data_IF_628535838461
#
_entry.id   IF_628535838461
#
_cell.length_a   1.000
_cell.length_b   1.000
_cell.length_c   1.000
_cell.angle_alpha   90.00
_cell.angle_beta   90.00
_cell.angle_gamma   90.00
#
_symmetry.space_group_name_H-M   'P 1'
#
loop_
_entity.id
_entity.type
_entity.pdbx_description
1 polymer ?
#
# COMPACT_ATOMS: atom_id res chain seq x y z
N UNK A 1 -9.66 -4.80 10.58
CA UNK A 1 -9.49 -3.46 9.22
C UNK A 1 -10.20 -2.34 10.23
N UNK A 2 -11.71 -2.50 10.87
CA UNK A 2 -12.31 -1.00 11.27
C UNK A 2 -11.26 -0.62 12.44
N UNK A 3 -11.33 -1.30 13.71
CA UNK A 3 -9.60 -0.72 14.46
C UNK A 3 -9.18 -0.09 14.16
N UNK A 4 -7.86 -0.25 13.30
CA UNK A 4 -7.25 -0.04 12.50
C UNK A 4 -7.19 1.34 11.93
N UNK A 5 -8.49 1.47 11.07
CA UNK A 5 -8.91 2.50 10.38
C UNK A 5 -9.45 3.31 11.41
N UNK A 6 -10.40 3.40 12.03
CA UNK A 6 -10.85 4.33 12.79
C UNK A 6 -9.35 4.94 13.88
N UNK A 7 -8.54 3.97 14.22
CA UNK A 7 -7.33 4.30 15.09
C UNK A 7 -6.43 5.50 13.68
N UNK A 8 -6.21 5.49 12.92
CA UNK A 8 -5.80 5.93 11.61
C UNK A 8 -6.31 7.43 11.88
N UNK A 9 -7.82 7.36 11.64
CA UNK A 9 -8.63 8.38 10.99
C UNK A 9 -8.01 9.37 12.54
N UNK A 10 -8.55 8.79 13.69
CA UNK A 10 -8.24 9.51 14.83
C UNK A 10 -6.80 10.26 14.79
N UNK A 11 -5.52 9.52 14.70
CA UNK A 11 -4.56 10.20 14.71
C UNK A 11 -4.58 11.45 13.56
N UNK A 12 -4.80 10.70 12.42
CA UNK A 12 -4.66 11.77 11.52
C UNK A 12 -5.84 13.28 11.85
N UNK A 13 -6.70 12.99 12.48
CA UNK A 13 -7.79 14.19 13.30
C UNK A 13 -6.86 15.33 13.68
N UNK A 14 -6.32 14.65 15.09
CA UNK A 14 -5.57 15.14 15.82
C UNK A 14 -4.46 15.52 15.54
N UNK A 15 -3.81 15.03 14.65
CA UNK A 15 -2.61 15.97 13.98
C UNK A 15 -2.96 17.14 13.08
N UNK A 16 -4.33 16.63 12.07
CA UNK A 16 -4.79 18.49 11.20
C UNK A 16 -5.06 18.88 12.28
N UNK A 17 -5.35 19.06 13.21
CA UNK A 17 -6.29 20.06 14.90
C UNK A 17 -4.63 20.72 15.25
N UNK A 18 -3.91 20.02 15.43
CA UNK A 18 -2.54 20.50 16.11
C UNK A 18 -1.58 20.79 15.20
N UNK A 19 -1.82 21.14 14.18
CA UNK A 19 -1.43 21.79 13.06
C UNK A 19 -1.86 22.92 11.99
N UNK A 20 -3.25 23.12 12.53
CA UNK A 20 -4.19 24.30 12.39
C UNK A 20 -4.89 24.05 10.94
N UNK A 21 -4.45 22.18 10.26
CA UNK A 21 -5.17 22.61 9.38
C UNK A 21 -6.66 22.28 8.91
N UNK A 22 -7.25 22.89 7.65
CA UNK A 22 -8.56 22.96 7.76
C UNK A 22 -8.95 21.23 7.16
N UNK A 23 -10.26 21.13 7.57
CA UNK A 23 -10.94 20.11 7.40
C UNK A 23 -12.02 20.17 5.89
N UNK A 24 -11.72 19.83 4.99
CA UNK A 24 -11.96 20.16 3.77
C UNK A 24 -12.96 18.89 3.25
N UNK A 25 -14.61 19.07 3.61
CA UNK A 25 -15.20 17.45 3.06
C UNK A 25 -15.57 17.85 1.64
N UNK A 26 -15.18 18.43 0.81
CA UNK A 26 -15.95 18.74 -0.62
C UNK A 26 -14.55 18.38 -1.39
N UNK A 27 -14.91 17.53 -1.89
CA UNK A 27 -13.67 16.96 -3.35
C UNK A 27 -13.70 17.58 -4.81
N UNK A 28 -13.51 17.67 -5.42
CA UNK A 28 -13.01 18.37 -6.46
C UNK A 28 -13.88 16.84 -7.65
N UNK A 29 -13.15 15.89 -7.21
CA UNK A 29 -13.34 14.88 -8.20
C UNK A 29 -14.51 13.80 -7.01
N UNK A 30 -15.72 13.47 -7.28
CA UNK A 30 -16.16 12.70 -6.13
C UNK A 30 -16.07 11.45 -6.94
N UNK A 31 -16.30 10.95 -8.22
CA UNK A 31 -16.47 9.60 -8.66
C UNK A 31 -14.48 9.08 -8.13
N UNK A 32 -13.41 9.90 -8.87
CA UNK A 32 -12.21 9.57 -8.56
C UNK A 32 -11.71 9.37 -6.91
N UNK A 33 -12.52 10.07 -6.15
CA UNK A 33 -12.56 9.94 -4.75
C UNK A 33 -12.95 8.66 -4.01
N UNK A 34 -14.34 8.33 -4.70
CA UNK A 34 -14.94 7.12 -4.30
C UNK A 34 -14.67 5.78 -5.04
N UNK A 35 -13.94 5.52 -5.90
CA UNK A 35 -13.06 4.42 -6.70
C UNK A 35 -11.92 4.47 -5.92
N UNK A 36 -11.34 5.87 -5.50
CA UNK A 36 -10.21 5.52 -4.73
C UNK A 36 -10.44 4.64 -3.54
N UNK A 37 -11.64 4.61 -2.78
CA UNK A 37 -11.79 4.60 -1.13
C UNK A 37 -11.75 2.95 -1.74
N UNK A 38 -12.84 2.27 -2.57
CA UNK A 38 -13.22 1.00 -2.95
C UNK A 38 -12.22 0.28 -3.27
N UNK A 39 -10.83 0.87 -4.13
CA UNK A 39 -10.17 -0.02 -4.14
C UNK A 39 -9.20 0.05 -3.01
N UNK A 40 -8.99 0.68 -1.96
CA UNK A 40 -7.84 0.80 -1.65
C UNK A 40 -9.16 0.00 0.10
N UNK A 41 -10.00 0.01 0.46
CA UNK A 41 -11.01 -1.50 0.80
C UNK A 41 -10.33 -2.95 0.31
N UNK A 42 -10.76 -2.89 -0.94
CA UNK A 42 -10.66 -4.32 -1.48
C UNK A 42 -8.88 -4.34 -1.53
N UNK A 43 -8.36 -3.86 -2.14
CA UNK A 43 -6.70 -4.09 -1.66
C UNK A 43 -6.14 -4.35 -0.38
N UNK A 44 -6.94 -3.95 0.83
CA UNK A 44 -6.39 -4.77 2.05
C UNK A 44 -6.96 -5.85 2.26
N UNK A 45 -8.54 -5.85 1.53
CA UNK A 45 -9.46 -7.08 2.08
C UNK A 45 -8.39 -8.23 0.88
N UNK A 46 -8.38 -8.45 0.19
CA UNK A 46 -7.30 -9.28 -0.92
C UNK A 46 -5.75 -9.20 -0.14
N UNK A 47 -5.28 -8.33 0.64
CA UNK A 47 -4.27 -9.11 1.16
C UNK A 47 -4.12 -9.69 2.40
N UNK A 48 -5.58 -9.10 2.76
CA UNK A 48 -5.27 -10.35 4.25
C UNK A 48 -6.02 -11.07 4.31
N UNK A 49 -6.84 -11.47 3.13
CA UNK A 49 -7.48 -12.80 2.79
C UNK A 49 -6.24 -13.92 2.15
N UNK A 50 -5.68 -13.56 1.48
CA UNK A 50 -4.21 -14.17 1.18
C UNK A 50 -3.29 -14.64 2.07
N UNK A 51 -3.32 -14.00 3.75
CA UNK A 51 -2.76 -14.49 4.44
C UNK A 51 -3.43 -15.57 5.48
N UNK A 52 -4.11 -16.40 4.67
CA UNK A 52 -5.41 -17.52 4.98
C UNK A 52 -4.84 -18.69 4.35
N UNK A 53 -4.45 -18.62 3.50
CA UNK A 53 -3.37 -19.70 2.27
C UNK A 53 -2.13 -19.18 1.82
N UNK A 54 -2.05 -18.57 2.29
CA UNK A 54 -0.04 -18.11 2.23
C UNK A 54 0.86 -17.75 2.65
N UNK A 55 2.06 -17.73 2.98
CA UNK A 55 2.77 -17.14 4.02
C UNK A 55 3.22 -15.55 3.56
N UNK A 56 3.20 -14.80 4.80
CA UNK A 56 3.26 -13.31 4.13
C UNK A 56 4.59 -12.86 3.88
N UNK A 57 5.46 -13.99 3.58
CA UNK A 57 6.83 -13.72 2.27
C UNK A 57 6.21 -13.28 0.94
N UNK A 58 5.38 -14.93 0.04
CA UNK A 58 4.83 -14.98 -0.73
C UNK A 58 3.68 -13.62 -0.99
N UNK A 59 2.92 -13.84 -0.59
CA UNK A 59 1.96 -12.57 -0.75
C UNK A 59 2.82 -10.99 -0.54
N UNK A 60 3.59 -11.12 -0.30
CA UNK A 60 4.67 -9.45 -0.15
C UNK A 60 5.09 -9.74 -1.44
N UNK A 61 5.80 -10.63 -1.88
CA UNK A 61 6.74 -11.30 -3.06
C UNK A 61 5.32 -10.74 -4.30
N UNK A 62 4.24 -11.12 -4.61
CA UNK A 62 3.02 -11.28 -5.09
C UNK A 62 2.51 -9.85 -5.07
N UNK A 63 2.51 -8.76 -4.02
CA UNK A 63 2.40 -7.46 -4.09
C UNK A 63 3.49 -6.46 -4.43
N UNK A 64 4.27 -7.14 -4.53
CA UNK A 64 5.63 -6.28 -5.03
C UNK A 64 5.45 -6.18 -6.62
N UNK A 65 4.64 -6.63 -7.57
CA UNK A 65 4.14 -6.43 -8.79
C UNK A 65 3.42 -4.45 -8.87
N UNK A 66 3.67 -4.14 -7.55
CA UNK A 66 2.68 -2.97 -7.89
C UNK A 66 3.53 -1.97 -8.39
N UNK A 67 4.84 -1.57 -8.25
CA UNK A 67 5.44 -1.04 -9.10
C UNK A 67 5.20 -0.83 -10.64
N UNK A 68 5.08 -2.04 -11.19
CA UNK A 68 4.65 -2.28 -12.93
C UNK A 68 3.24 -1.75 -12.73
N UNK A 69 2.44 -1.92 -12.47
CA UNK A 69 0.67 -1.64 -12.34
C UNK A 69 0.78 0.41 -12.52
N UNK A 70 1.25 0.37 -10.99
CA UNK A 70 1.84 2.39 -11.03
C UNK A 70 2.30 2.71 -12.17
N UNK A 71 3.43 2.40 -12.82
CA UNK A 71 4.04 2.82 -14.03
C UNK A 71 3.33 2.50 -14.97
N UNK A 72 2.42 2.09 -15.08
CA UNK A 72 1.41 1.32 -16.58
C UNK A 72 0.72 2.30 -16.54
N UNK A 73 -0.22 2.51 -15.17
CA UNK A 73 -1.25 3.45 -15.16
C UNK A 73 -0.44 5.14 -14.87
N UNK A 74 0.57 5.00 -14.59
CA UNK A 74 1.00 6.62 -15.21
C UNK A 74 1.25 6.89 -16.64
N UNK A 75 1.69 5.72 -17.14
CA UNK A 75 1.45 5.77 -18.90
C UNK A 75 0.48 6.61 -19.06
N UNK A 76 -1.03 5.52 -18.92
CA UNK A 76 -2.11 5.66 -19.45
C UNK A 76 -2.96 6.83 -18.98
N UNK A 77 -2.60 7.24 -17.79
CA UNK A 77 -3.81 8.40 -17.32
C UNK A 77 -3.38 9.30 -16.94
N UNK A 78 -1.72 9.25 -16.82
CA UNK A 78 -0.83 10.50 -16.13
C UNK A 78 -0.20 11.11 -17.73
N UNK A 79 -0.06 10.73 -18.79
CA UNK A 79 0.75 10.85 -19.61
C UNK A 79 2.17 10.69 -19.36
N UNK A 80 2.49 10.55 -18.37
CA UNK A 80 4.34 9.95 -18.07
C UNK A 80 4.70 9.44 -19.31
N UNK A 81 5.65 10.27 -19.58
CA UNK A 81 7.40 9.39 -20.19
C UNK A 81 7.55 8.22 -19.63
N UNK A 82 7.07 7.08 -19.32
CA UNK A 82 8.70 6.34 -18.93
C UNK A 82 8.98 5.51 -19.80
N UNK A 83 10.16 6.00 -19.85
CA UNK A 83 11.61 5.35 -20.93
C UNK A 83 11.85 4.04 -20.07
N UNK A 84 12.42 3.04 -21.43
CA UNK A 84 12.98 1.68 -20.87
C UNK A 84 14.26 1.91 -19.99
N UNK A 85 14.62 2.41 -19.70
CA UNK A 85 15.77 2.64 -18.92
C UNK A 85 14.83 2.25 -17.48
N UNK A 86 13.49 3.50 -16.69
CA UNK A 86 12.85 3.00 -16.02
C UNK A 86 12.01 1.19 -15.42
N UNK A 87 11.71 0.89 -16.78
CA UNK A 87 11.14 -0.49 -17.13
C UNK A 87 12.28 -1.12 -16.68
N UNK A 88 13.68 -1.07 -16.61
CA UNK A 88 14.65 -1.64 -16.55
C UNK A 88 14.74 -1.60 -15.30
N UNK A 89 14.92 -0.72 -14.54
CA UNK A 89 14.75 -0.46 -13.22
C UNK A 89 14.10 -1.31 -11.82
N UNK A 90 12.31 -0.96 -12.71
CA UNK A 90 11.60 -1.76 -12.08
C UNK A 90 11.98 -3.15 -12.11
N UNK A 91 12.27 -3.75 -13.18
CA UNK A 91 12.51 -5.04 -13.34
C UNK A 91 13.21 -5.93 -12.65
N UNK A 92 14.39 -4.89 -12.45
CA UNK A 92 16.02 -4.98 -11.90
C UNK A 92 15.34 -5.21 -10.16
N UNK A 93 14.46 -4.20 -9.71
CA UNK A 93 14.11 -3.86 -8.02
C UNK A 93 13.44 -5.76 -7.76
N UNK A 94 12.36 -5.66 -8.95
CA UNK A 94 11.48 -6.56 -8.93
C UNK A 94 12.26 -8.13 -8.68
N UNK A 95 13.42 -8.63 -9.66
CA UNK A 95 14.27 -9.26 -9.57
C UNK A 95 15.36 -9.37 -8.18
N UNK A 96 15.29 -8.49 -7.94
CA UNK A 96 15.71 -8.51 -6.30
C UNK A 96 15.01 -8.65 -5.47
N UNK A 97 14.00 -8.45 -5.44
CA UNK A 97 12.45 -8.96 -4.22
C UNK A 97 12.38 -10.59 -4.91
N UNK A 98 12.41 -11.48 -5.53
CA UNK A 98 12.23 -12.32 -5.57
C UNK A 98 13.38 -13.47 -5.31
N UNK A 99 14.82 -12.58 -4.89
CA UNK A 99 16.23 -12.66 -4.81
C UNK A 99 15.87 -13.23 -3.21
N UNK A 100 15.49 -11.87 -3.14
CA UNK A 100 15.17 -12.10 -1.18
C UNK A 100 14.16 -13.07 -0.57
N UNK A 101 13.30 -13.08 -1.25
CA UNK A 101 11.40 -14.09 -0.82
C UNK A 101 11.35 -15.51 -1.31
N UNK A 102 12.31 -15.43 -2.03
CA UNK A 102 12.56 -16.81 -2.45
C UNK A 102 11.10 -17.95 -2.58
N UNK A 103 10.21 -17.23 -3.07
CA UNK A 103 8.73 -17.55 -2.93
C UNK A 103 8.70 -19.04 -3.59
N UNK A 104 7.84 -19.29 -2.84
CA UNK A 104 7.60 -20.67 -3.29
C UNK A 104 6.71 -21.11 -4.59
N UNK A 105 6.56 -21.50 -5.76
CA UNK A 105 5.08 -21.76 -6.56
C UNK A 105 4.77 -23.22 -7.19
N UNK A 106 5.14 -23.95 -6.40
CA UNK A 106 4.96 -25.39 -6.38
C UNK A 106 3.87 -25.83 -6.68
N UNK A 107 3.12 -25.01 -5.76
CA UNK A 107 1.33 -25.11 -5.25
C UNK A 107 0.72 -23.98 -5.41
N UNK A 108 0.54 -23.72 -7.06
CA UNK A 108 0.35 -22.63 -7.80
C UNK A 108 -0.71 -22.53 -8.02
N UNK A 109 -2.24 -21.82 -7.02
CA UNK A 109 -3.72 -21.76 -7.33
C UNK A 109 -3.83 -20.55 -7.65
N UNK A 110 -5.41 -20.44 -8.39
CA UNK A 110 -5.48 -19.12 -8.98
C UNK A 110 -5.76 -18.17 -7.56
N UNK A 111 -6.56 -18.93 -6.31
CA UNK A 111 -6.55 -18.04 -5.06
C UNK A 111 -5.16 -17.19 -4.77
N UNK A 112 -4.41 -17.42 -5.16
CA UNK A 112 -3.07 -17.28 -4.79
C UNK A 112 -2.71 -16.00 -5.67
N UNK A 113 -3.43 -15.39 -6.97
CA UNK A 113 -3.16 -13.95 -7.31
C UNK A 113 -3.71 -12.82 -6.66
N UNK A 114 -4.29 -12.97 -5.47
CA UNK A 114 -5.08 -12.11 -4.60
C UNK A 114 -4.40 -10.80 -3.77
N UNK A 115 -3.01 -11.29 -4.00
CA UNK A 115 -1.72 -9.85 -3.37
C UNK A 115 -1.62 -9.62 -5.06
N UNK A 116 -1.64 -9.91 -6.09
CA UNK A 116 -2.06 -8.95 -6.95
C UNK A 116 -3.13 -8.14 -7.55
N UNK A 117 -3.90 -8.87 -7.34
CA UNK A 117 -5.20 -7.88 -7.53
C UNK A 117 -4.78 -6.26 -6.24
N UNK A 118 -4.94 -6.94 -4.82
CA UNK A 118 -4.57 -6.11 -4.03
C UNK A 118 -3.34 -5.25 -4.39
N UNK A 119 -2.10 -5.29 -5.15
CA UNK A 119 -1.14 -4.67 -5.98
C UNK A 119 -1.77 -3.87 -7.10
N UNK A 120 -3.02 -4.39 -8.44
CA UNK A 120 -3.44 -3.45 -8.96
C UNK A 120 -4.46 -2.41 -8.04
N UNK A 121 -5.05 -3.01 -6.91
CA UNK A 121 -5.73 -1.74 -6.26
C UNK A 121 -5.54 -0.88 -5.67
N UNK A 122 -4.41 -1.09 -5.44
CA UNK A 122 -3.13 -0.08 -4.73
C UNK A 122 -2.56 0.82 -5.77
N UNK A 123 -1.89 0.12 -6.65
CA UNK A 123 -1.65 1.01 -7.55
C UNK A 123 -2.65 2.36 -8.53
N UNK A 124 -3.80 1.63 -8.33
CA UNK A 124 -5.32 2.58 -9.26
C UNK A 124 -5.04 3.95 -8.08
N UNK A 125 -5.52 3.55 -6.95
CA UNK A 125 -5.31 4.67 -5.78
C UNK A 125 -4.28 5.26 -5.81
N UNK A 126 -3.34 4.91 -5.54
CA UNK A 126 -2.18 5.71 -5.71
C UNK A 126 -1.64 6.96 -7.12
N UNK A 127 -2.26 6.09 -8.50
CA UNK A 127 -2.34 6.98 -10.05
C UNK A 127 -3.69 8.10 -9.99
N UNK A 128 -5.07 7.48 -8.99
CA UNK A 128 -5.89 8.89 -8.52
C UNK A 128 -5.44 9.50 -7.57
N UNK A 129 -4.49 9.32 -6.79
CA UNK A 129 -3.73 10.70 -5.84
C UNK A 129 -2.63 11.25 -6.58
N UNK A 130 -1.98 11.05 -7.13
CA UNK A 130 -1.85 11.52 -8.20
C UNK A 130 -2.36 12.47 -9.03
N UNK A 131 -3.36 12.35 -9.76
CA UNK A 131 -3.87 12.88 -10.73
C UNK A 131 -5.18 13.43 -9.99
N UNK A 132 -5.76 13.52 -9.03
CA UNK A 132 -6.30 14.38 -7.84
C UNK A 132 -5.81 15.47 -7.18
N UNK A 133 -4.16 15.50 -6.97
CA UNK A 133 -3.71 16.14 -6.35
C UNK A 133 -3.66 17.68 -6.75
N UNK A 134 -4.00 18.11 -7.62
CA UNK A 134 -4.11 19.31 -8.37
C UNK A 134 -5.02 20.31 -7.73
N UNK A 135 -6.15 19.20 -7.09
CA UNK A 135 -7.30 20.29 -6.44
C UNK A 135 -6.97 20.41 -5.03
N UNK A 136 -7.16 18.35 -5.09
CA UNK A 136 -7.46 18.11 -3.60
C UNK A 136 -6.10 17.88 -2.83
N UNK A 137 -6.03 18.30 -1.62
CA UNK A 137 -4.37 18.46 -0.99
C UNK A 137 -4.41 17.19 -0.41
N UNK A 138 -3.57 16.81 0.56
CA UNK A 138 -3.08 15.06 0.67
C UNK A 138 -4.15 15.11 2.10
N UNK A 139 -4.69 15.89 2.54
CA UNK A 139 -5.44 16.04 4.21
C UNK A 139 -6.89 15.75 3.42
N UNK A 140 -7.04 16.36 2.62
CA UNK A 140 -8.30 16.27 2.15
C UNK A 140 -8.79 14.56 1.71
N UNK A 141 -7.76 13.92 0.52
CA UNK A 141 -8.03 12.97 0.16
C UNK A 141 -7.54 11.91 1.09
N UNK A 142 -6.58 11.59 2.01
CA UNK A 142 -6.55 10.96 3.26
C UNK A 142 -7.75 10.82 4.39
N UNK A 143 -8.41 12.07 4.39
CA UNK A 143 -9.68 12.55 5.24
C UNK A 143 -10.96 11.45 4.48
N UNK A 144 -10.75 11.65 3.54
CA UNK A 144 -11.95 10.56 2.45
C UNK A 144 -11.99 9.75 2.65
N UNK A 145 -10.46 9.03 2.26
CA UNK A 145 -10.28 7.49 2.30
C UNK A 145 -10.12 6.91 4.00
N UNK A 146 -10.24 7.54 4.96
CA UNK A 146 -10.11 7.19 6.26
C UNK A 146 -12.02 7.10 6.64
N UNK A 147 -12.69 7.99 6.03
CA UNK A 147 -14.26 8.01 6.41
C UNK A 147 -14.83 7.21 5.74
N UNK A 148 -14.69 6.52 4.36
CA UNK A 148 -15.37 5.92 3.06
C UNK A 148 -14.83 5.04 3.45
N UNK A 149 -13.64 4.33 3.99
CA UNK A 149 -13.07 3.05 4.44
C UNK A 149 -13.56 2.59 5.40
N UNK A 150 -13.94 3.56 6.64
CA UNK A 150 -15.01 3.57 7.84
C UNK A 150 -16.31 3.18 7.54
N UNK A 151 -17.05 4.11 6.76
CA UNK A 151 -18.41 3.45 6.36
C UNK A 151 -18.43 2.03 5.81
N UNK A 152 -17.73 1.94 4.25
CA UNK A 152 -17.49 0.56 3.95
C UNK A 152 -17.84 -0.67 5.09
N UNK A 153 -16.95 -0.55 6.10
CA UNK A 153 -16.31 -1.23 7.04
C UNK A 153 -17.30 -1.45 8.07
N UNK A 154 -18.20 -0.63 8.14
CA UNK A 154 -19.42 -0.59 9.13
C UNK A 154 -20.49 -0.89 8.36
N UNK A 155 -21.38 -1.03 6.88
CA UNK A 155 -21.64 -1.27 6.43
C UNK A 155 -21.03 -3.19 6.33
N UNK A 156 -20.37 -3.59 6.18
CA UNK A 156 -19.61 -4.70 5.80
C UNK A 156 -20.29 -5.60 7.54
N UNK A 157 -20.03 -4.47 8.65
CA UNK A 157 -20.01 -5.19 9.95
C UNK A 157 -21.34 -5.32 9.87
N UNK A 158 -22.58 -4.12 9.70
CA UNK A 158 -24.00 -4.52 10.23
C UNK A 158 -24.40 -5.69 9.63
N UNK A 159 -23.89 -6.11 7.87
CA UNK A 159 -24.37 -7.56 6.86
C UNK A 159 -23.45 -8.56 7.68
N UNK A 160 -22.34 -8.73 8.40
CA UNK A 160 -21.48 -9.85 8.87
C UNK A 160 -21.09 -10.19 10.34
N UNK A 161 -21.38 -9.27 10.97
CA UNK A 161 -20.59 -9.17 11.65
C UNK A 161 -20.79 -9.70 13.43
N UNK A 162 -21.55 -10.38 12.82
CA UNK A 162 -22.37 -11.29 14.33
C UNK A 162 -21.69 -12.44 14.05
N UNK A 163 -20.83 -12.75 12.88
CA UNK A 163 -20.56 -14.34 12.75
C UNK A 163 -21.83 -15.27 11.70
N UNK A 164 -23.03 -14.47 11.43
CA UNK A 164 -24.49 -15.59 11.48
C UNK A 164 -24.05 -16.44 10.33
N UNK A 165 -23.24 -15.81 9.38
CA UNK A 165 -23.46 -16.66 8.03
C UNK A 165 -21.23 -17.35 7.85
N UNK A 166 -20.88 -17.49 9.09
CA UNK A 166 -19.64 -18.50 9.64
C UNK A 166 -20.38 -19.84 9.25
N UNK A 167 -20.55 -20.69 8.47
CA UNK A 167 -20.94 -21.80 8.46
C UNK A 167 -19.82 -22.60 7.26
N UNK A 168 -19.09 -21.90 6.53
CA UNK A 168 -18.08 -22.68 5.86
C UNK A 168 -17.05 -23.49 6.62
N UNK A 169 -16.79 -24.28 5.26
CA UNK A 169 -15.34 -25.42 5.82
C UNK A 169 -13.97 -24.50 5.44
N UNK A 170 -13.94 -23.70 4.70
CA UNK A 170 -12.86 -23.32 3.65
C UNK A 170 -11.90 -21.98 4.75
N UNK A 171 -11.35 -22.11 4.79
CA UNK A 171 -10.73 -20.68 5.70
C UNK A 171 -10.88 -19.48 5.27
N UNK A 172 -10.78 -18.97 3.93
CA UNK A 172 -11.04 -17.43 3.81
C UNK A 172 -12.39 -17.38 4.27
N UNK A 173 -13.51 -18.09 3.60
CA UNK A 173 -14.72 -17.85 4.01
C UNK A 173 -15.02 -17.95 5.66
N UNK A 174 -14.05 -18.84 6.30
CA UNK A 174 -14.42 -18.85 8.08
C UNK A 174 -13.78 -17.16 8.38
N UNK A 175 -12.90 -16.71 7.64
CA UNK A 175 -11.67 -15.34 7.88
C UNK A 175 -12.64 -14.09 7.36
N UNK A 176 -13.51 -13.89 6.75
CA UNK A 176 -14.70 -13.08 6.09
C UNK A 176 -16.23 -12.60 6.92
N UNK A 177 -16.23 -14.19 7.37
CA UNK A 177 -17.72 -13.88 7.75
C UNK A 177 -17.53 -14.45 9.24
N UNK A 178 -16.38 -14.82 9.87
CA UNK A 178 -15.88 -14.51 11.49
C UNK A 178 -16.95 -13.47 12.21
N UNK A 179 -17.02 -13.71 13.56
CA UNK A 179 -17.85 -12.73 14.27
C UNK A 179 -16.38 -12.05 14.73
N UNK A 180 -17.06 -10.66 14.81
CA UNK A 180 -16.59 -9.24 15.10
C UNK A 180 -15.65 -9.65 16.74
N UNK A 181 -14.83 -8.46 16.53
CA UNK A 181 -14.75 -8.06 18.19
C UNK A 181 -14.29 -8.97 19.10
N UNK A 182 -14.17 -9.97 18.87
CA UNK A 182 -13.57 -11.33 19.62
C UNK A 182 -12.40 -11.11 20.36
N UNK A 183 -11.60 -9.97 19.74
CA UNK A 183 -10.18 -10.29 20.09
C UNK A 183 -10.12 -9.62 21.55
N UNK A 184 -8.86 -10.67 22.17
CA UNK A 184 -8.63 -10.51 23.43
C UNK A 184 -8.27 -9.11 23.98
N UNK A 185 -9.01 -8.28 24.84
CA UNK A 185 -8.27 -7.15 25.66
C UNK A 185 -6.89 -6.79 25.38
N UNK A 186 -5.82 -7.47 25.20
CA UNK A 186 -4.28 -7.12 24.81
C UNK A 186 -4.59 -6.67 23.42
N UNK A 187 -5.19 -6.84 22.53
CA UNK A 187 -4.94 -6.85 21.03
C UNK A 187 -5.22 -5.49 21.27
N UNK A 188 -5.89 -4.71 21.32
CA UNK A 188 -6.16 -3.31 21.31
C UNK A 188 -5.32 -2.38 21.29
N UNK A 189 -4.11 -2.17 22.26
CA UNK A 189 -3.34 -1.69 22.31
C UNK A 189 -2.40 -1.31 20.91
N UNK A 190 -2.77 -3.29 20.25
CA UNK A 190 -1.61 -3.02 19.24
C UNK A 190 -2.32 -2.30 17.96
N UNK A 191 -4.08 -2.72 17.70
CA UNK A 191 -4.74 -2.01 17.08
C UNK A 191 -4.60 -0.72 17.02
N UNK A 192 -4.50 -0.13 17.99
CA UNK A 192 -4.63 1.29 18.02
C UNK A 192 -2.81 2.18 17.88
N UNK A 193 -1.68 1.17 17.83
CA UNK A 193 -0.53 1.37 17.33
C UNK A 193 -0.23 1.49 15.99
N UNK A 194 -1.06 0.10 15.54
CA UNK A 194 -1.05 -0.14 14.38
C UNK A 194 -1.75 0.84 13.02
N UNK A 195 -2.62 1.66 13.68
CA UNK A 195 -3.35 2.76 13.25
C UNK A 195 -2.73 3.96 13.44
N UNK A 196 -1.80 3.96 14.36
CA UNK A 196 -1.01 5.62 14.17
C UNK A 196 -0.03 5.31 13.35
N UNK A 197 0.64 4.08 13.43
CA UNK A 197 2.04 4.20 12.40
C UNK A 197 1.40 4.14 11.16
N UNK A 198 0.42 3.49 10.33
CA UNK A 198 -0.49 3.42 9.49
C UNK A 198 -0.93 4.76 9.03
N UNK A 199 -1.27 5.55 9.90
CA UNK A 199 -1.50 7.06 9.91
C UNK A 199 -0.38 8.01 9.53
N UNK A 200 0.35 7.41 9.97
CA UNK A 200 2.16 8.64 9.46
C UNK A 200 2.23 8.22 8.37
N UNK A 201 2.72 6.50 7.93
CA UNK A 201 3.00 5.85 6.77
C UNK A 201 2.24 6.23 5.40
N UNK A 202 0.74 6.52 5.79
CA UNK A 202 0.01 6.68 4.38
C UNK A 202 0.14 8.00 4.49
N UNK A 203 0.22 9.10 5.51
CA UNK A 203 0.74 10.42 4.99
C UNK A 203 1.54 11.04 3.91
N UNK A 204 2.93 10.01 4.88
CA UNK A 204 4.14 10.46 4.03
C UNK A 204 4.04 9.55 2.49
N UNK A 205 3.40 8.50 2.52
CA UNK A 205 3.33 7.98 0.59
C UNK A 205 2.23 9.01 -0.53
N UNK A 206 0.87 9.54 0.22
CA UNK A 206 0.02 10.30 -0.12
C UNK A 206 0.92 11.35 -0.48
N UNK A 207 1.38 11.99 0.48
CA UNK A 207 2.26 13.35 0.19
C UNK A 207 3.48 12.71 -1.36
N UNK A 208 4.27 12.21 -0.95
CA UNK A 208 4.94 11.30 -1.81
C UNK A 208 4.19 11.60 -3.28
N UNK A 209 3.32 10.09 -3.56
CA UNK A 209 2.59 10.65 -4.75
C UNK A 209 2.24 11.90 -5.00
N UNK A 210 1.65 12.54 -3.96
CA UNK A 210 1.49 13.63 -5.02
C UNK A 210 1.62 14.84 -5.31
N UNK A 211 3.45 15.10 -4.91
CA UNK A 211 4.26 15.78 -5.27
C UNK A 211 5.01 15.16 -6.35
N UNK A 212 5.57 14.33 -6.64
CA UNK A 212 6.48 13.54 -7.14
C UNK A 212 5.76 12.73 -8.08
N UNK A 213 6.71 11.91 -9.23
CA UNK A 213 5.97 11.43 -10.44
C UNK A 213 5.57 10.12 -9.64
N UNK A 214 4.18 8.90 -9.94
CA UNK A 214 4.26 7.78 -9.27
C UNK A 214 4.82 6.46 -9.92
N UNK A 215 5.40 6.70 -10.96
CA UNK A 215 6.75 5.58 -11.75
C UNK A 215 8.37 6.00 -10.99
N UNK A 216 8.16 6.70 -10.46
CA UNK A 216 9.25 6.98 -9.49
C UNK A 216 9.47 6.64 -7.99
N UNK A 217 8.29 7.18 -7.35
CA UNK A 217 7.97 6.92 -6.10
C UNK A 217 7.51 5.53 -6.25
N UNK A 218 7.03 4.08 -6.46
CA UNK A 218 6.90 3.15 -6.73
C UNK A 218 7.91 2.34 -6.30
N UNK A 219 9.19 3.28 -7.39
CA UNK A 219 10.56 2.15 -7.08
C UNK A 219 11.28 2.18 -5.63
N UNK A 220 10.94 3.42 -4.64
CA UNK A 220 11.50 3.31 -3.22
C UNK A 220 10.58 2.71 -2.78
N UNK A 221 9.70 1.86 -2.96
CA UNK A 221 8.15 1.36 -1.79
C UNK A 221 9.36 0.02 -1.99
N UNK A 222 10.12 -1.02 -3.02
CA UNK A 222 11.19 -1.93 -2.77
C UNK A 222 12.23 -1.36 -1.58
N UNK A 223 12.03 -0.59 -1.04
CA UNK A 223 13.04 -0.29 0.14
C UNK A 223 12.51 -0.86 1.43
N UNK A 224 11.18 -1.40 1.03
CA UNK A 224 10.20 -1.82 2.11
C UNK A 224 11.00 -3.34 2.78
N UNK A 225 11.72 -3.85 2.00
CA UNK A 225 12.46 -5.23 2.19
C UNK A 225 13.76 -4.60 3.06
N UNK A 226 14.21 -4.14 2.88
CA UNK A 226 15.34 -3.48 3.42
C UNK A 226 15.02 -3.57 4.90
N UNK A 227 14.00 -2.57 4.96
CA UNK A 227 13.46 -2.47 6.27
C UNK A 227 12.55 -3.52 7.02
N UNK A 228 12.21 -4.06 6.55
CA UNK A 228 11.69 -5.75 6.87
C UNK A 228 12.69 -6.28 7.58
N UNK A 229 13.96 -6.50 6.39
CA UNK A 229 15.16 -7.43 6.92
C UNK A 229 15.80 -6.97 8.40
N UNK A 230 16.00 -5.31 8.42
CA UNK A 230 16.56 -5.03 9.56
C UNK A 230 15.56 -4.81 11.00
N UNK A 231 14.64 -5.23 10.58
CA UNK A 231 13.46 -5.00 11.38
C UNK A 231 13.40 -6.25 12.40
N UNK A 232 13.57 -7.69 11.12
CA UNK A 232 13.36 -8.80 11.31
C UNK A 232 14.57 -9.23 11.76
N UNK A 233 15.89 -8.88 11.98
CA UNK A 233 17.07 -8.78 12.53
C UNK A 233 17.17 -8.70 14.21
N UNK A 234 16.78 -7.18 14.55
CA UNK A 234 16.57 -6.73 15.48
C UNK A 234 15.61 -6.71 16.69
N UNK A 235 14.42 -7.47 15.94
CA UNK A 235 13.43 -7.58 17.33
C UNK A 235 13.23 -9.30 17.18
N UNK A 236 13.61 -10.03 15.90
CA UNK A 236 13.51 -11.93 16.02
C UNK A 236 14.52 -12.02 15.57
N UNK A 237 16.12 -11.46 16.01
CA UNK A 237 17.08 -12.46 15.69
C UNK A 237 17.32 -13.11 14.81
N UNK A 238 16.50 -12.74 13.31
CA UNK A 238 16.66 -13.76 12.05
C UNK A 238 17.53 -13.27 11.53
N UNK A 239 18.77 -14.19 11.46
CA UNK A 239 19.90 -13.72 10.79
C UNK A 239 19.91 -13.83 9.10
N UNK A 240 19.98 -12.35 8.69
CA UNK A 240 19.76 -12.27 6.56
C UNK A 240 20.94 -13.52 6.13
N UNK A 241 20.38 -13.70 5.36
CA UNK A 241 20.99 -15.33 4.51
C UNK A 241 21.98 -14.48 3.49
N UNK A 242 22.85 -14.78 2.91
CA UNK A 242 23.68 -14.37 1.72
C UNK A 242 22.71 -14.19 0.40
N UNK A 243 21.71 -14.86 0.25
CA UNK A 243 20.28 -14.41 -0.36
C UNK A 243 20.09 -13.27 0.08
N UNK A 244 19.63 -13.40 0.72
CA UNK A 244 19.53 -11.44 1.24
C UNK A 244 20.04 -10.40 0.74
N UNK A 245 21.64 -10.75 1.55
CA UNK A 245 22.62 -9.88 1.08
C UNK A 245 22.69 -9.56 -0.48
N UNK A 246 22.93 -10.42 -1.53
CA UNK A 246 22.44 -10.08 -3.11
C UNK A 246 21.21 -9.67 -3.18
N UNK A 247 19.87 -9.94 -2.67
CA UNK A 247 18.92 -9.38 -3.19
C UNK A 247 18.73 -7.88 -2.57
N UNK A 248 19.36 -7.31 -1.99
CA UNK A 248 19.35 -6.33 -1.43
C UNK A 248 19.99 -5.20 -1.78
N UNK A 249 21.26 -5.51 -2.53
CA UNK A 249 22.49 -5.25 -3.28
C UNK A 249 21.75 -4.72 -4.27
N UNK A 250 20.73 -5.79 -4.97
CA UNK A 250 20.17 -5.47 -6.59
C UNK A 250 19.19 -4.39 -6.33
N UNK A 251 18.31 -4.62 -5.26
CA UNK A 251 17.44 -3.22 -4.74
C UNK A 251 18.19 -1.81 -4.75
N UNK A 252 18.80 -1.76 -4.07
CA UNK A 252 19.93 -0.92 -3.85
C UNK A 252 20.29 0.25 -5.40
N UNK A 253 21.10 -1.24 -5.76
CA UNK A 253 21.63 -0.51 -7.00
C UNK A 253 20.52 -0.08 -7.51
N UNK A 254 19.51 -0.74 -8.39
CA UNK A 254 18.34 -0.04 -8.84
C UNK A 254 17.63 1.17 -8.51
N UNK A 255 17.57 1.50 -7.00
CA UNK A 255 16.96 2.47 -6.56
C UNK A 255 18.26 3.39 -6.89
N UNK A 256 19.47 3.39 -6.51
CA UNK A 256 20.88 4.47 -6.64
C UNK A 256 20.86 5.12 -8.32
N UNK A 257 20.79 3.96 -9.15
CA UNK A 257 20.60 4.19 -10.67
C UNK A 257 19.82 4.98 -11.09
N UNK A 258 18.17 5.64 -10.88
CA UNK A 258 17.18 5.59 -11.08
C UNK A 258 17.71 7.25 -10.63
N UNK A 259 17.63 7.35 -8.88
CA UNK A 259 18.03 8.33 -8.45
C UNK A 259 18.97 9.26 -9.17
N UNK A 260 20.49 8.57 -9.70
CA UNK A 260 21.09 9.24 -10.04
C UNK A 260 21.17 9.97 -11.47
N UNK A 261 20.16 8.94 -12.06
CA UNK A 261 20.13 9.08 -13.44
C UNK A 261 18.96 10.59 -14.06
N UNK A 262 17.73 10.27 -12.73
CA UNK A 262 16.85 11.61 -12.78
C UNK A 262 17.73 12.93 -12.46
N UNK A 263 18.52 12.95 -11.72
CA UNK A 263 19.48 13.99 -10.96
C UNK A 263 20.54 14.08 -12.14
N UNK A 264 20.71 14.13 -13.06
CA UNK A 264 21.96 13.99 -14.21
C UNK A 264 21.15 14.71 -15.78
N UNK A 265 19.50 14.13 -15.62
CA UNK A 265 18.58 15.11 -16.71
C UNK A 265 18.39 16.41 -16.30
N UNK A 266 18.17 17.26 -15.09
CA UNK A 266 17.62 18.15 -14.80
C UNK A 266 16.00 17.77 -14.48
N UNK A 267 15.66 17.08 -14.37
CA UNK A 267 14.14 16.87 -14.27
C UNK A 267 13.89 16.60 -12.87
N UNK A 268 13.09 17.74 -12.39
CA UNK A 268 12.69 17.90 -10.93
C UNK A 268 12.22 16.19 -10.82
N UNK A 269 12.48 15.74 -9.70
CA UNK A 269 12.05 14.70 -8.77
C UNK A 269 10.92 14.83 -8.16
N UNK A 270 10.90 16.23 -8.16
CA UNK A 270 9.58 17.01 -7.37
C UNK A 270 9.46 18.13 -8.00
N UNK A 271 7.85 18.28 -8.26
CA UNK A 271 7.25 19.53 -8.19
C UNK A 271 6.53 20.34 -7.05
N UNK A 272 7.03 21.75 -7.10
CA UNK A 272 6.27 22.79 -6.06
C UNK A 272 4.91 22.71 -6.72
N UNK A 273 4.17 22.08 -7.94
CA UNK A 273 2.88 22.27 -8.06
C UNK A 273 2.88 20.84 -8.64
N UNK A 274 1.58 19.84 -8.56
CA UNK A 274 1.11 18.87 -9.34
C UNK A 274 1.29 19.19 -10.98
N UNK A 275 2.25 18.39 -11.19
CA UNK A 275 1.87 18.92 -12.72
C UNK A 275 0.73 17.86 -13.68
N UNK A 276 -0.14 17.63 -14.28
CA UNK A 276 -0.56 17.66 -14.69
C UNK A 276 0.07 16.32 -15.54
#
# INVERSE_FOLDING_TARGET
YLGRTLSAAFFLFCYMKFTKQKIILKTHYPFLTTLRIICFFFGFSFFYISLTYMSLAMANALFFSSPFFVSILAVLFLNEKVGIRRWLAILTGFSGVFIVLNPDFSDFEYKKLSPVACALCYSISMTITKYTSDKDNSYTQMTHLYIGATIISILFFIFTGEGQFNNFSDPTYQFIFREWFTNPTYAWPIIILMGFIGALAFFCVFNAYSIASPSVVSLYEYSLIIWSIMIGYILFDSVPTLRTFIGVSVIIGAGIYIYLREKVKDQMIVTDTPNR
#
